data_IF_506068631353
#
_entry.id   IF_506068631353
#
_cell.length_a   1.000
_cell.length_b   1.000
_cell.length_c   1.000
_cell.angle_alpha   90.00
_cell.angle_beta   90.00
_cell.angle_gamma   90.00
#
_symmetry.space_group_name_H-M   'P 1'
#
loop_
_entity.id
_entity.type
_entity.pdbx_description
1 polymer ?
#
# COMPACT_ATOMS: atom_id res chain seq x y z
N UNK A 1 59.11 -17.49 29.37
CA UNK A 1 57.75 -16.77 29.71
C UNK A 1 58.36 -15.68 29.00
N UNK A 2 57.15 -15.20 27.93
CA UNK A 2 56.19 -14.12 27.60
C UNK A 2 55.05 -14.69 26.55
N UNK A 3 53.93 -14.19 27.31
CA UNK A 3 52.50 -14.53 26.68
C UNK A 3 51.94 -13.96 25.07
N UNK A 4 51.02 -14.99 24.45
CA UNK A 4 49.57 -14.68 23.81
C UNK A 4 49.61 -13.32 23.29
N UNK A 5 49.20 -13.20 22.23
CA UNK A 5 47.75 -12.56 21.82
C UNK A 5 46.82 -13.42 20.50
N UNK A 6 46.12 -14.07 20.78
CA UNK A 6 45.10 -14.95 19.79
C UNK A 6 44.30 -13.34 19.08
N UNK A 7 44.04 -13.26 18.00
CA UNK A 7 43.62 -12.19 17.86
C UNK A 7 41.83 -12.54 17.68
N UNK A 8 40.79 -12.79 17.76
CA UNK A 8 39.77 -13.39 17.63
C UNK A 8 38.95 -12.12 17.35
N UNK A 9 39.22 -12.55 15.56
CA UNK A 9 37.82 -11.52 14.87
C UNK A 9 35.94 -11.69 15.11
N UNK A 10 35.49 -11.39 16.10
CA UNK A 10 34.22 -11.33 15.94
C UNK A 10 33.45 -10.40 14.71
N UNK A 11 33.11 -11.49 14.00
CA UNK A 11 32.16 -10.72 12.97
C UNK A 11 30.95 -10.47 13.80
N UNK A 12 30.71 -9.10 13.59
CA UNK A 12 29.35 -8.73 14.12
C UNK A 12 28.12 -9.07 13.38
N UNK A 13 27.86 -9.89 12.78
CA UNK A 13 26.29 -10.33 12.05
C UNK A 13 24.95 -8.96 12.19
N UNK A 14 25.21 -7.92 11.43
CA UNK A 14 24.00 -7.50 10.94
C UNK A 14 22.73 -7.80 11.09
N UNK A 15 21.80 -7.80 11.62
CA UNK A 15 20.63 -8.40 11.32
C UNK A 15 20.11 -7.69 10.34
N UNK A 16 19.98 -8.21 9.17
CA UNK A 16 19.19 -7.90 8.17
C UNK A 16 17.95 -8.26 8.58
N UNK A 17 17.27 -7.17 9.03
CA UNK A 17 15.47 -7.60 9.60
C UNK A 17 14.95 -7.82 7.81
N UNK A 18 14.70 -8.69 7.51
CA UNK A 18 14.02 -8.82 6.05
C UNK A 18 12.47 -8.38 6.54
N UNK A 19 11.77 -8.23 5.77
CA UNK A 19 10.49 -7.47 5.55
C UNK A 19 9.63 -9.01 5.34
N UNK A 20 8.72 -10.00 5.75
CA UNK A 20 8.32 -10.61 5.41
C UNK A 20 6.85 -10.37 5.28
N UNK A 21 6.79 -9.90 3.76
CA UNK A 21 5.15 -9.77 3.23
C UNK A 21 4.37 -10.47 3.09
N UNK A 22 3.15 -10.57 3.53
CA UNK A 22 2.51 -12.10 3.02
C UNK A 22 1.44 -11.46 1.63
N UNK A 23 1.50 -12.33 0.25
CA UNK A 23 1.11 -11.92 -0.81
C UNK A 23 0.35 -11.31 -0.81
N UNK A 24 -0.74 -9.51 -1.42
CA UNK A 24 -1.70 -8.73 -1.36
C UNK A 24 -2.69 -9.73 -2.08
N UNK A 25 -4.12 -9.94 -1.42
CA UNK A 25 -5.17 -9.88 -1.55
C UNK A 25 -6.46 -9.50 -1.44
N UNK A 26 -7.17 -8.80 -2.71
CA UNK A 26 -7.73 -7.76 -2.37
C UNK A 26 -9.20 -8.18 -1.61
N UNK A 27 -9.70 -9.12 -1.37
CA UNK A 27 -10.82 -9.59 -0.11
C UNK A 27 -9.98 -9.61 1.04
N UNK A 28 -8.90 -9.70 1.27
CA UNK A 28 -8.50 -9.77 2.42
C UNK A 28 -8.30 -8.33 2.86
N UNK A 29 -7.80 -7.16 1.94
CA UNK A 29 -7.77 -5.74 2.35
C UNK A 29 -9.07 -5.54 2.16
N UNK A 30 -10.40 -6.00 1.46
CA UNK A 30 -11.60 -5.27 2.15
C UNK A 30 -12.03 -5.70 3.26
N UNK A 31 -12.42 -7.12 3.63
CA UNK A 31 -12.34 -7.66 5.08
C UNK A 31 -12.14 -6.76 5.91
N UNK A 32 -11.00 -6.64 6.11
CA UNK A 32 -9.67 -5.55 6.87
C UNK A 32 -10.29 -3.85 7.11
N UNK A 33 -10.39 -3.68 5.62
CA UNK A 33 -10.68 -2.20 5.55
C UNK A 33 -12.54 -1.79 5.95
N UNK A 34 -13.11 -2.86 6.15
CA UNK A 34 -14.53 -2.71 6.45
C UNK A 34 -14.63 -3.18 8.00
N UNK A 35 -13.85 -2.96 8.49
CA UNK A 35 -13.53 -3.32 10.10
C UNK A 35 -13.15 -2.39 10.74
N UNK A 36 -12.29 -0.72 9.90
CA UNK A 36 -11.83 0.13 10.28
C UNK A 36 -12.93 1.02 10.70
N UNK A 37 -12.62 2.23 11.37
CA UNK A 37 -14.18 3.62 11.92
C UNK A 37 -14.00 4.14 10.79
N UNK A 38 -13.04 4.36 9.60
CA UNK A 38 -13.48 5.29 8.80
C UNK A 38 -13.85 4.94 7.71
N UNK A 39 -14.48 5.89 7.17
CA UNK A 39 -15.42 5.50 5.55
C UNK A 39 -14.13 5.22 4.46
N UNK A 40 -13.95 3.95 4.28
CA UNK A 40 -12.92 3.75 3.15
C UNK A 40 -13.44 3.42 1.79
N UNK A 41 -13.12 3.80 0.98
CA UNK A 41 -13.46 4.11 -0.55
C UNK A 41 -12.13 2.94 -0.89
N UNK A 42 -13.39 1.95 -2.40
CA UNK A 42 -12.20 0.83 -3.45
C UNK A 42 -12.10 1.98 -4.78
N UNK A 43 -11.10 2.39 -4.80
CA UNK A 43 -11.15 3.23 -6.14
C UNK A 43 -10.33 2.01 -7.52
N UNK A 44 -10.69 2.39 -8.65
CA UNK A 44 -9.73 1.92 -9.92
C UNK A 44 -8.92 3.30 -10.74
N UNK A 45 -7.96 3.21 -10.61
CA UNK A 45 -7.68 4.12 -11.71
C UNK A 45 -6.27 4.54 -11.57
N UNK A 46 -5.35 5.98 -11.55
CA UNK A 46 -3.81 6.22 -11.89
C UNK A 46 -3.93 7.32 -10.92
N UNK A 47 -2.85 7.42 -10.42
CA UNK A 47 -2.22 8.31 -9.66
C UNK A 47 -1.25 9.47 -10.51
N UNK A 48 -1.64 10.39 -10.69
CA UNK A 48 -0.19 11.14 -11.41
C UNK A 48 0.66 12.15 -10.20
N UNK A 49 1.54 12.44 -9.79
CA UNK A 49 2.11 12.95 -9.32
C UNK A 49 3.61 12.65 -9.25
N UNK A 50 4.86 13.25 -8.69
CA UNK A 50 5.81 13.72 -8.58
C UNK A 50 6.15 12.53 -7.86
N UNK A 51 7.05 11.16 -8.53
CA UNK A 51 7.53 10.47 -7.91
C UNK A 51 9.05 10.74 -7.61
N UNK A 52 9.78 11.60 -7.71
CA UNK A 52 10.74 12.00 -7.29
C UNK A 52 10.45 12.79 -5.70
N UNK A 53 9.53 12.64 -5.37
CA UNK A 53 9.29 13.09 -3.78
C UNK A 53 8.86 11.75 -2.72
N UNK A 54 8.80 10.30 -3.40
CA UNK A 54 8.69 9.48 -2.65
C UNK A 54 10.48 9.20 -1.46
N UNK A 55 9.62 8.61 -0.68
CA UNK A 55 10.78 8.30 0.08
C UNK A 55 11.96 7.48 -0.37
N UNK A 56 12.56 8.01 -0.52
CA UNK A 56 13.92 6.76 -0.14
C UNK A 56 14.37 5.82 0.91
N UNK A 57 14.55 4.72 1.11
CA UNK A 57 14.47 3.39 1.95
C UNK A 57 15.14 3.84 2.97
N UNK A 58 14.81 4.15 4.32
CA UNK A 58 15.91 4.49 5.00
C UNK A 58 16.68 3.58 5.94
N UNK A 59 17.64 3.75 6.28
CA UNK A 59 19.02 3.18 7.48
C UNK A 59 18.77 3.55 8.56
N UNK A 60 17.88 2.96 9.65
CA UNK A 60 17.80 3.16 11.11
C UNK A 60 17.00 4.56 11.93
N UNK A 61 16.30 5.18 11.34
CA UNK A 61 15.19 6.18 12.21
C UNK A 61 14.25 5.99 11.19
N UNK A 62 13.23 5.73 12.23
CA UNK A 62 11.59 6.05 12.00
C UNK A 62 11.34 7.64 11.80
N UNK A 63 10.64 7.46 10.48
CA UNK A 63 9.76 9.12 9.46
C UNK A 63 8.55 8.98 9.21
N UNK A 64 7.72 10.50 9.27
CA UNK A 64 6.71 10.75 8.51
C UNK A 64 6.96 11.09 7.40
N UNK A 65 6.55 10.70 6.39
CA UNK A 65 7.12 11.10 5.20
C UNK A 65 5.60 12.40 4.73
N UNK A 66 6.57 13.28 4.06
CA UNK A 66 5.76 14.58 4.20
C UNK A 66 4.44 13.92 2.92
N UNK A 67 3.03 14.33 2.82
CA UNK A 67 2.06 13.91 1.97
C UNK A 67 2.64 14.71 0.56
N UNK A 68 2.09 13.88 -0.43
CA UNK A 68 2.80 14.31 -1.94
C UNK A 68 1.62 14.27 -2.32
N UNK A 69 1.33 15.82 -2.41
CA UNK A 69 0.38 15.63 -3.93
C UNK A 69 0.05 15.80 -5.16
N UNK A 70 -0.83 15.07 -6.03
CA UNK A 70 -0.85 14.77 -7.22
C UNK A 70 -2.72 14.26 -7.51
N UNK A 71 -3.01 13.56 -8.39
CA UNK A 71 -4.36 13.75 -9.26
C UNK A 71 -4.57 12.39 -9.08
N UNK A 72 -6.11 11.90 -8.86
CA UNK A 72 -6.60 10.49 -9.10
C UNK A 72 -7.62 10.74 -10.19
N UNK A 73 -7.37 9.90 -11.35
CA UNK A 73 -8.39 9.80 -12.20
C UNK A 73 -8.95 8.34 -12.81
N UNK A 74 -9.64 7.97 -12.31
CA UNK A 74 -10.94 6.64 -12.71
C UNK A 74 -11.87 6.43 -12.29
N UNK A 75 -12.06 5.05 -11.30
CA UNK A 75 -13.68 4.59 -10.94
C UNK A 75 -13.66 4.53 -9.90
N UNK A 76 -14.75 4.90 -8.85
CA UNK A 76 -15.05 4.31 -7.52
C UNK A 76 -16.20 3.09 -7.41
N UNK A 77 -15.61 1.77 -6.84
CA UNK A 77 -16.32 0.46 -6.80
C UNK A 77 -17.89 0.76 -6.35
N UNK A 78 -18.46 0.44 -7.26
CA UNK A 78 -20.11 -0.14 -7.03
C UNK A 78 -21.01 -1.56 -6.33
N UNK A 79 -22.08 -1.47 -6.57
CA UNK A 79 -22.44 -2.69 -6.76
C UNK A 79 -22.70 -3.49 -8.27
N UNK A 80 -22.39 -2.43 -9.09
CA UNK A 80 -22.01 -2.71 -10.33
C UNK A 80 -20.82 -2.65 -11.06
N UNK A 81 -20.21 -3.03 -10.46
CA UNK A 81 -18.70 -2.45 -10.54
C UNK A 81 -17.97 -1.42 -11.02
N UNK A 82 -16.74 -1.42 -11.24
CA UNK A 82 -15.98 0.39 -11.56
C UNK A 82 -16.78 1.44 -12.52
N UNK A 83 -17.98 1.73 -11.79
CA UNK A 83 -18.95 2.76 -13.20
C UNK A 83 -19.38 3.72 -12.44
N UNK A 84 -18.82 4.32 -11.38
CA UNK A 84 -18.83 6.02 -10.53
C UNK A 84 -17.65 6.11 -11.09
N UNK A 85 -17.56 7.08 -12.46
CA UNK A 85 -16.41 7.78 -12.36
C UNK A 85 -16.30 8.74 -11.36
N UNK A 86 -14.52 8.87 -10.85
CA UNK A 86 -14.06 9.54 -9.50
C UNK A 86 -12.32 10.14 -10.27
N UNK A 87 -12.70 11.65 -10.15
CA UNK A 87 -11.52 12.39 -10.73
C UNK A 87 -11.77 13.31 -9.48
N UNK A 88 -9.92 13.24 -9.04
CA UNK A 88 -9.98 14.34 -7.93
C UNK A 88 -8.81 14.91 -7.78
N UNK A 89 -8.23 15.74 -6.88
CA UNK A 89 -7.01 16.00 -6.21
C UNK A 89 -6.90 14.41 -5.36
N UNK A 90 -5.45 14.18 -5.02
CA UNK A 90 -5.05 13.43 -4.55
C UNK A 90 -3.50 13.70 -3.79
N UNK A 91 -3.53 12.99 -2.58
CA UNK A 91 -2.39 12.93 -1.63
C UNK A 91 -1.96 11.47 -1.31
N UNK A 92 -0.45 11.00 -2.07
CA UNK A 92 -0.02 9.93 -1.62
C UNK A 92 0.85 10.17 -0.17
N UNK A 93 0.31 9.44 0.96
CA UNK A 93 0.95 9.28 1.93
C UNK A 93 1.43 7.87 2.05
N UNK A 94 3.06 8.05 1.80
CA UNK A 94 3.92 6.86 2.32
C UNK A 94 4.20 6.88 3.75
N UNK A 95 3.71 5.33 4.22
CA UNK A 95 3.85 4.45 5.57
C UNK A 95 5.14 3.80 5.72
N UNK A 96 5.78 3.79 6.83
CA UNK A 96 7.09 3.22 6.83
C UNK A 96 6.78 2.20 7.96
N UNK A 97 7.01 0.73 7.90
CA UNK A 97 7.64 0.13 8.63
C UNK A 97 9.24 -0.18 8.96
N UNK A 98 9.48 0.38 10.32
CA UNK A 98 10.86 0.69 10.37
C UNK A 98 11.82 1.21 9.20
N UNK A 99 13.02 0.68 8.78
CA UNK A 99 13.49 1.22 7.65
C UNK A 99 12.93 1.26 6.36
N UNK A 100 11.48 0.37 6.27
CA UNK A 100 10.96 0.56 4.64
C UNK A 100 10.22 1.51 4.60
N UNK A 101 9.42 2.11 3.63
CA UNK A 101 8.83 3.25 3.41
C UNK A 101 8.20 2.18 2.15
N UNK A 102 6.84 2.65 2.35
CA UNK A 102 6.02 2.22 0.59
C UNK A 102 5.75 3.21 0.15
N UNK A 103 5.70 2.96 -1.33
CA UNK A 103 5.60 3.70 -2.67
C UNK A 103 4.97 3.51 -3.38
N UNK A 104 4.55 4.03 -4.49
CA UNK A 104 3.90 3.74 -5.78
C UNK A 104 4.22 4.38 -6.72
N UNK A 105 3.68 3.51 -8.40
CA UNK A 105 4.15 4.32 -9.47
C UNK A 105 3.16 5.26 -9.76
N UNK A 106 3.76 6.17 -10.63
CA UNK A 106 2.86 7.30 -10.83
C UNK A 106 2.49 6.78 -12.35
N UNK A 107 0.95 7.46 -12.44
CA UNK A 107 0.66 6.92 -14.09
C UNK A 107 0.34 5.55 -14.24
N UNK A 108 0.70 4.39 -13.31
CA UNK A 108 -0.39 3.02 -13.17
C UNK A 108 -1.58 3.04 -13.30
N UNK A 109 -2.08 1.77 -13.68
CA UNK A 109 -3.20 0.75 -13.16
C UNK A 109 -3.66 0.58 -12.41
N UNK A 110 -4.14 0.95 -11.02
CA UNK A 110 -4.43 0.21 -9.62
C UNK A 110 -5.78 0.27 -9.08
N UNK A 111 -6.14 -0.50 -8.19
CA UNK A 111 -6.95 -0.39 -7.43
C UNK A 111 -6.50 -0.30 -6.06
N UNK A 112 -7.09 0.97 -5.20
CA UNK A 112 -6.40 1.42 -4.38
C UNK A 112 -7.77 1.74 -3.35
N UNK A 113 -7.66 1.39 -1.74
CA UNK A 113 -8.36 1.25 -0.81
C UNK A 113 -8.05 3.00 -0.23
N UNK A 114 -8.73 3.32 0.05
CA UNK A 114 -8.33 4.84 -0.04
C UNK A 114 -9.17 5.75 0.90
N UNK A 115 -9.23 6.78 1.55
CA UNK A 115 -9.94 7.77 2.40
C UNK A 115 -10.05 9.02 1.84
N UNK A 116 -11.63 9.47 1.77
CA UNK A 116 -11.79 10.66 1.08
C UNK A 116 -11.79 12.09 2.30
N UNK A 117 -10.93 13.08 2.60
CA UNK A 117 -10.62 13.82 3.40
C UNK A 117 -10.73 15.11 2.51
N UNK A 118 -11.36 16.13 3.23
CA UNK A 118 -11.97 17.50 2.37
C UNK A 118 -11.51 17.15 0.89
N UNK A 119 -12.81 16.53 0.03
CA UNK A 119 -12.70 16.03 -1.36
C UNK A 119 -11.06 15.55 -2.34
N UNK A 120 -10.03 14.95 -0.91
CA UNK A 120 -9.11 14.56 -1.82
C UNK A 120 -8.77 13.33 -1.41
N UNK A 121 -8.62 12.30 -2.57
CA UNK A 121 -8.29 11.45 -2.47
C UNK A 121 -6.89 11.10 -1.49
N UNK A 122 -6.88 10.06 -0.51
CA UNK A 122 -5.76 10.01 0.40
C UNK A 122 -5.74 8.81 0.18
N UNK A 123 -4.77 8.47 -0.37
CA UNK A 123 -3.68 6.99 -0.24
C UNK A 123 -2.90 6.21 0.41
N UNK A 124 -3.01 5.76 1.49
CA UNK A 124 -1.59 5.49 2.21
C UNK A 124 -1.13 4.24 1.31
N UNK A 125 0.38 4.48 1.70
CA UNK A 125 0.95 3.05 0.83
C UNK A 125 1.78 2.61 1.83
N UNK A 126 1.86 1.73 2.01
CA UNK A 126 2.88 0.92 2.88
C UNK A 126 3.97 0.05 2.11
N UNK A 127 4.83 -0.18 2.75
CA UNK A 127 6.17 -1.54 2.31
C UNK A 127 5.53 -2.63 1.53
N UNK A 128 4.28 -3.06 2.06
CA UNK A 128 3.73 -4.77 2.27
C UNK A 128 2.67 -4.32 0.83
N UNK A 129 2.76 -3.27 0.32
CA UNK A 129 1.36 -3.38 -0.54
C UNK A 129 -0.36 -3.66 -0.16
N UNK A 130 -0.76 -3.22 1.08
CA UNK A 130 -1.44 -3.88 2.14
C UNK A 130 -3.57 -3.32 1.21
N UNK A 131 -2.56 -1.77 0.46
CA UNK A 131 -3.97 -0.99 0.54
C UNK A 131 -3.91 -0.90 -1.26
N UNK A 132 -2.81 -1.19 -1.78
CA UNK A 132 -2.90 -1.09 -3.48
C UNK A 132 -1.86 -1.65 -3.76
N UNK A 133 -3.15 -2.22 -5.46
CA UNK A 133 -2.64 -3.32 -6.39
C UNK A 133 -2.87 -2.82 -7.77
N UNK A 134 -1.21 -3.32 -8.55
CA UNK A 134 -1.06 -2.98 -9.40
C UNK A 134 -2.01 -3.78 -10.43
N UNK A 135 -1.60 -3.67 -11.89
CA UNK A 135 -2.28 -4.35 -12.68
C UNK A 135 -3.63 -4.93 -12.50
N UNK A 136 -4.72 -4.30 -12.00
CA UNK A 136 -5.92 -4.96 -11.33
C UNK A 136 -6.44 -5.99 -12.85
N UNK A 137 -6.14 -7.02 -12.36
CA UNK A 137 -6.94 -8.27 -13.38
C UNK A 137 -8.47 -8.32 -12.98
N UNK A 138 -9.49 -9.10 -13.88
CA UNK A 138 -10.77 -9.19 -13.69
C UNK A 138 -11.02 -9.71 -13.03
N UNK A 139 -10.19 -10.91 -12.16
CA UNK A 139 -10.81 -11.34 -11.06
C UNK A 139 -10.97 -10.58 -9.90
N UNK A 140 -9.67 -9.83 -9.79
CA UNK A 140 -9.86 -9.44 -8.74
C UNK A 140 -10.97 -8.34 -8.41
N UNK A 141 -11.14 -7.47 -9.44
CA UNK A 141 -12.27 -6.79 -9.78
C UNK A 141 -14.10 -7.41 -9.09
N UNK A 142 -13.95 -8.58 -9.76
CA UNK A 142 -15.09 -9.64 -9.72
C UNK A 142 -15.24 -10.03 -8.33
N UNK A 143 -14.13 -10.36 -7.58
CA UNK A 143 -13.85 -10.22 -6.17
C UNK A 143 -14.53 -8.82 -5.24
N UNK A 144 -14.33 -8.28 -5.56
CA UNK A 144 -14.23 -6.75 -5.23
C UNK A 144 -15.62 -6.72 -4.72
N UNK A 145 -16.57 -6.92 -6.15
CA UNK A 145 -18.15 -6.73 -6.65
C UNK A 145 -18.88 -7.64 -5.62
N UNK A 146 -18.35 -8.79 -5.74
CA UNK A 146 -18.94 -10.11 -4.57
C UNK A 146 -18.69 -9.73 -3.25
N UNK A 147 -17.54 -8.61 -2.78
CA UNK A 147 -17.41 -8.48 -1.83
C UNK A 147 -18.13 -7.19 -0.98
N UNK A 148 -18.62 -6.22 -2.03
CA UNK A 148 -19.59 -5.01 -2.10
C UNK A 148 -20.84 -5.29 -1.68
N UNK A 149 -21.48 -6.27 -2.58
CA UNK A 149 -22.64 -6.92 -2.67
C UNK A 149 -23.38 -7.93 -1.54
N UNK A 150 -22.18 -8.21 -0.62
CA UNK A 150 -22.39 -8.93 0.54
C UNK A 150 -22.63 -10.19 0.14
N UNK A 151 -21.73 -10.99 -0.74
CA UNK A 151 -21.30 -11.90 -1.60
C UNK A 151 -20.29 -12.69 -0.98
N UNK A 152 -20.06 -13.93 -1.02
CA UNK A 152 -19.00 -14.79 -0.95
C UNK A 152 -17.72 -13.53 -1.45
N UNK A 153 -17.24 -13.27 0.10
CA UNK A 153 -16.23 -12.60 -0.11
C UNK A 153 -14.78 -13.08 0.52
N UNK A 154 -14.52 -14.15 -0.14
CA UNK A 154 -13.18 -15.22 1.11
C UNK A 154 -12.25 -14.80 0.26
N UNK A 155 -10.89 -14.68 1.13
CA UNK A 155 -9.14 -14.14 0.92
C UNK A 155 -9.00 -15.46 -0.15
N UNK A 156 -7.80 -15.58 -1.07
CA UNK A 156 -7.52 -16.66 -1.59
C UNK A 156 -6.77 -17.56 -0.14
N UNK A 157 -7.34 -18.97 -0.27
CA UNK A 157 -6.30 -20.03 0.12
C UNK A 157 -5.23 -20.32 -0.31
N UNK A 158 -4.07 -20.20 0.97
CA UNK A 158 -2.81 -20.21 0.43
C UNK A 158 -2.54 -21.92 -0.66
#
# INVERSE_FOLDING_TARGET
>A
MKFSSAAALCFIASQATALSCMPPDVATAFNRMNEVPEDVYVLRGKLDFDESLLPQGVVNKERHPAPISGTFTGEALTRDGFTSRFDSPAIVQSVCYGPWCGGVGSSEDLITFAKIIDGAVVVEVDPCDSTVFYNPTPKMESDLISCIRGETCEPKER
#
